data_IF_923670917758
#
_entry.id   IF_923670917758
#
_cell.length_a   1.000
_cell.length_b   1.000
_cell.length_c   1.000
_cell.angle_alpha   90.00
_cell.angle_beta   90.00
_cell.angle_gamma   90.00
#
_symmetry.space_group_name_H-M   'P 1'
#
loop_
_entity.id
_entity.type
_entity.pdbx_description
1 polymer ?
#
# COMPACT_ATOMS: atom_id res chain seq x y z
N UNK A 1 17.12 -23.11 14.67
CA UNK A 1 16.67 -22.57 15.36
C UNK A 1 16.50 -21.39 14.92
N UNK A 2 15.17 -20.82 14.26
CA UNK A 2 15.08 -19.52 13.77
C UNK A 2 14.85 -18.29 13.93
N UNK A 3 15.28 -17.97 14.79
CA UNK A 3 15.82 -16.59 15.78
C UNK A 3 15.90 -15.35 14.74
N UNK A 4 14.71 -14.92 15.07
CA UNK A 4 14.52 -13.67 14.38
C UNK A 4 15.79 -12.57 14.17
N UNK A 5 17.01 -13.11 15.21
CA UNK A 5 17.66 -11.60 15.78
C UNK A 5 18.95 -12.35 15.24
N UNK A 6 18.95 -13.41 13.97
CA UNK A 6 20.24 -14.03 13.49
C UNK A 6 19.68 -13.55 11.79
N UNK A 7 18.68 -13.21 12.06
CA UNK A 7 18.31 -12.71 10.18
C UNK A 7 19.22 -12.06 9.29
N UNK A 8 19.75 -12.39 8.34
CA UNK A 8 20.69 -11.69 7.14
C UNK A 8 19.62 -10.25 7.15
N UNK A 9 18.51 -10.47 7.18
CA UNK A 9 17.73 -9.41 6.74
C UNK A 9 17.89 -8.34 7.21
N UNK A 10 17.98 -8.43 8.85
CA UNK A 10 18.00 -7.40 9.94
C UNK A 10 19.21 -6.51 9.65
N UNK A 11 20.53 -6.92 9.15
CA UNK A 11 21.58 -6.32 8.95
C UNK A 11 22.00 -5.75 8.14
N UNK A 12 21.06 -6.11 6.87
CA UNK A 12 20.75 -5.03 5.55
C UNK A 12 19.72 -4.15 5.59
N UNK A 13 18.54 -4.09 6.82
CA UNK A 13 17.87 -3.47 7.71
C UNK A 13 18.94 -2.48 8.18
N UNK A 14 19.31 -2.50 9.17
CA UNK A 14 20.24 -1.45 9.73
C UNK A 14 21.61 -0.98 8.89
N UNK A 15 22.12 -1.76 8.13
CA UNK A 15 23.11 -0.95 7.17
C UNK A 15 22.29 0.06 6.05
N UNK A 16 21.01 0.16 5.90
CA UNK A 16 19.85 0.88 5.01
C UNK A 16 19.54 1.92 6.00
N UNK A 17 19.65 2.07 7.33
CA UNK A 17 19.27 3.05 7.77
C UNK A 17 20.54 3.84 8.30
N UNK A 18 21.71 3.20 8.74
CA UNK A 18 23.52 3.83 8.87
C UNK A 18 23.37 4.77 7.78
N UNK A 19 22.57 4.57 6.55
CA UNK A 19 23.07 5.00 5.21
C UNK A 19 22.20 6.50 4.61
N UNK A 20 21.19 6.40 5.03
CA UNK A 20 19.98 7.30 5.32
C UNK A 20 18.96 7.38 6.44
N UNK A 21 19.40 7.78 7.14
CA UNK A 21 19.11 8.25 8.72
C UNK A 21 17.59 9.03 8.24
N UNK A 22 17.35 9.81 7.28
CA UNK A 22 16.26 10.43 7.16
C UNK A 22 14.72 9.54 7.08
N UNK A 23 15.23 8.14 5.96
CA UNK A 23 14.17 7.25 5.64
C UNK A 23 13.31 7.08 6.59
N UNK A 24 11.79 7.43 6.16
CA UNK A 24 10.80 7.01 6.90
C UNK A 24 9.97 5.74 6.60
N UNK A 25 10.55 4.92 5.43
CA UNK A 25 10.05 3.88 5.51
C UNK A 25 10.71 3.09 4.72
N UNK A 26 11.29 1.73 4.94
CA UNK A 26 12.28 0.69 4.13
C UNK A 26 11.33 0.66 2.63
N UNK A 27 10.11 0.71 2.47
CA UNK A 27 9.95 0.94 0.98
C UNK A 27 10.45 1.42 0.10
N UNK A 28 10.76 2.83 0.75
CA UNK A 28 11.75 3.58 -0.13
C UNK A 28 13.10 3.49 -0.43
N UNK A 29 13.20 2.21 0.17
CA UNK A 29 14.92 1.75 0.50
C UNK A 29 15.05 1.92 -1.57
N UNK A 30 15.74 1.76 -2.53
CA UNK A 30 16.79 1.28 -3.53
C UNK A 30 16.44 -0.59 -3.40
N UNK A 31 17.27 -0.98 -2.36
CA UNK A 31 17.46 -2.32 -2.20
C UNK A 31 16.35 -3.17 -2.44
N UNK A 32 15.58 -2.87 -1.18
CA UNK A 32 13.72 -3.33 -0.67
C UNK A 32 12.78 -2.89 -1.98
N UNK A 33 12.97 -1.91 -2.29
CA UNK A 33 11.78 -1.66 -3.61
C UNK A 33 12.10 -2.11 -4.79
N UNK A 34 13.48 -2.47 -5.52
CA UNK A 34 14.00 -3.48 -6.29
C UNK A 34 13.15 -4.74 -6.08
N UNK A 35 13.83 -5.63 -4.62
CA UNK A 35 13.12 -6.88 -4.59
C UNK A 35 11.51 -6.82 -4.74
N UNK A 36 11.14 -5.88 -3.98
CA UNK A 36 9.40 -5.80 -4.39
C UNK A 36 8.74 -5.99 -5.53
N UNK A 37 9.47 -4.84 -6.26
CA UNK A 37 9.00 -4.79 -7.44
C UNK A 37 9.07 -6.19 -8.14
N UNK A 38 10.78 -6.44 -8.10
CA UNK A 38 10.63 -7.62 -8.70
C UNK A 38 9.98 -9.12 -9.03
N UNK A 39 9.86 -8.62 -7.29
CA UNK A 39 8.36 -10.08 -6.70
C UNK A 39 7.31 -10.15 -6.88
N UNK A 40 6.36 -8.53 -7.19
CA UNK A 40 5.12 -8.12 -7.28
C UNK A 40 4.09 -8.65 -8.22
N UNK A 41 4.81 -9.26 -9.40
CA UNK A 41 3.86 -10.07 -10.37
C UNK A 41 3.67 -11.47 -9.98
N UNK A 42 4.45 -12.29 -9.64
CA UNK A 42 4.78 -13.34 -8.61
C UNK A 42 3.53 -13.64 -7.87
N UNK A 43 4.10 -12.45 -6.25
CA UNK A 43 2.83 -12.33 -5.51
C UNK A 43 1.45 -12.13 -5.80
N UNK A 44 1.02 -11.55 -6.77
CA UNK A 44 -0.31 -11.10 -7.24
C UNK A 44 -0.51 -12.74 -7.81
N UNK A 45 -0.06 -13.65 -8.52
CA UNK A 45 -0.29 -14.58 -9.21
C UNK A 45 -0.67 -15.64 -7.88
N UNK A 46 0.29 -15.34 -7.13
CA UNK A 46 -0.27 -16.61 -6.01
C UNK A 46 -1.55 -16.19 -5.18
N UNK A 47 -1.38 -14.81 -5.07
CA UNK A 47 -2.65 -14.66 -4.31
C UNK A 47 -4.10 -14.99 -5.00
N UNK A 48 -3.86 -14.84 -6.39
CA UNK A 48 -5.06 -15.15 -7.38
C UNK A 48 -5.81 -16.45 -7.16
N UNK A 49 -3.94 -17.50 -7.00
CA UNK A 49 -4.41 -18.69 -7.16
C UNK A 49 -5.13 -19.61 -6.17
N UNK A 50 -4.52 -18.70 -4.97
CA UNK A 50 -5.09 -19.09 -3.69
C UNK A 50 -6.81 -18.75 -3.12
N UNK A 51 -6.89 -17.31 -4.16
CA UNK A 51 -8.71 -16.79 -3.91
C UNK A 51 -8.88 -18.06 -4.65
N UNK A 52 -8.88 -18.53 -6.02
CA UNK A 52 -9.62 -19.57 -6.83
C UNK A 52 -9.63 -20.66 -6.24
N UNK A 53 -8.93 -21.26 -4.90
CA UNK A 53 -8.83 -22.32 -4.43
C UNK A 53 -9.48 -22.04 -2.99
N UNK A 54 -10.00 -21.42 -2.71
CA UNK A 54 -10.51 -21.02 -1.43
C UNK A 54 -9.34 -21.14 -0.08
N UNK A 55 -8.09 -20.89 -1.01
CA UNK A 55 -6.86 -20.88 0.63
C UNK A 55 -6.97 -19.42 1.25
N UNK A 56 -7.36 -19.55 1.83
CA UNK A 56 -7.28 -18.09 2.78
C UNK A 56 -5.35 -17.45 2.84
N UNK A 57 -4.95 -16.54 2.41
CA UNK A 57 -3.93 -16.11 2.72
C UNK A 57 -3.51 -14.55 2.93
N UNK A 58 -4.60 -14.23 3.92
CA UNK A 58 -4.39 -12.64 4.89
C UNK A 58 -3.34 -12.02 5.09
N UNK A 59 -2.35 -12.52 5.37
CA UNK A 59 -1.11 -11.96 5.58
C UNK A 59 -0.38 -11.68 3.91
N UNK A 60 -0.73 -12.43 3.31
CA UNK A 60 -0.25 -12.19 1.97
C UNK A 60 -0.92 -11.03 1.06
N UNK A 61 -2.54 -11.33 1.39
CA UNK A 61 -3.08 -9.99 0.92
C UNK A 61 -2.90 -8.60 0.94
N UNK A 62 -3.02 -8.83 2.50
CA UNK A 62 -2.88 -7.28 2.88
C UNK A 62 -1.51 -6.92 3.11
N UNK A 63 -0.07 -7.19 3.06
CA UNK A 63 0.98 -6.99 2.41
C UNK A 63 0.93 -6.33 1.10
N UNK A 64 0.52 -7.00 -0.08
CA UNK A 64 0.17 -6.85 -1.74
C UNK A 64 -0.63 -5.43 -1.26
N UNK A 65 -1.63 -5.32 -0.57
CA UNK A 65 -2.46 -4.20 -0.62
C UNK A 65 -1.79 -2.94 -0.13
N UNK A 66 -1.04 -2.97 0.94
CA UNK A 66 -0.13 -1.98 2.26
C UNK A 66 1.13 -1.62 0.60
N UNK A 67 1.36 -2.82 -0.28
CA UNK A 67 2.87 -2.41 -0.94
C UNK A 67 1.99 -1.46 -1.90
N UNK A 68 0.98 -1.94 -2.87
CA UNK A 68 -0.01 -1.04 -4.28
C UNK A 68 -0.39 -0.03 -3.47
N UNK A 69 -1.11 0.15 -2.27
CA UNK A 69 -1.08 1.34 -1.97
C UNK A 69 -0.44 2.48 -1.36
N UNK A 70 0.69 2.00 -0.80
CA UNK A 70 1.93 3.24 -0.88
C UNK A 70 2.66 3.65 -2.08
N UNK A 71 2.38 2.42 -3.06
CA UNK A 71 3.13 3.17 -4.44
C UNK A 71 2.34 4.24 -5.75
N UNK A 72 0.74 4.22 -5.03
CA UNK A 72 -0.53 4.59 -5.94
C UNK A 72 -0.90 5.94 -4.86
N UNK A 73 -0.46 7.12 -5.82
CA UNK A 73 -0.61 8.16 -5.65
C UNK A 73 -2.19 8.34 -5.22
N UNK A 74 -3.03 7.94 -6.41
CA UNK A 74 -4.05 8.32 -6.01
C UNK A 74 -5.18 7.28 -6.44
N UNK A 75 -5.61 6.52 -5.00
CA UNK A 75 -5.81 4.90 -4.50
C UNK A 75 -7.57 5.38 -4.78
N UNK A 76 -8.38 4.22 -4.21
CA UNK A 76 -9.37 4.14 -3.92
C UNK A 76 -10.38 5.10 -2.86
N UNK A 77 -9.49 6.24 -2.05
CA UNK A 77 -9.53 6.91 -1.29
C UNK A 77 -10.41 8.09 -1.81
N UNK A 78 -10.55 8.38 -2.67
CA UNK A 78 -11.25 9.28 -3.58
C UNK A 78 -12.59 8.51 -3.84
N UNK A 79 -12.92 7.20 -3.88
CA UNK A 79 -14.56 7.00 -3.63
C UNK A 79 -14.76 6.70 -2.69
N UNK A 80 -14.66 6.30 -1.69
CA UNK A 80 -14.78 6.61 0.12
C UNK A 80 -15.32 7.90 -0.07
N UNK A 81 -14.63 8.77 -0.67
CA UNK A 81 -14.86 10.45 -0.25
C UNK A 81 -16.14 10.39 -0.86
N UNK A 82 -16.61 9.95 -1.92
CA UNK A 82 -17.32 10.45 -2.68
C UNK A 82 -18.44 9.96 -2.10
N UNK A 83 -18.35 8.35 -1.70
CA UNK A 83 -19.87 7.66 -0.62
C UNK A 83 -19.82 8.75 0.36
N UNK A 84 -19.05 9.16 1.00
CA UNK A 84 -19.52 9.95 2.39
C UNK A 84 -19.54 11.15 1.68
N UNK A 85 -19.73 12.09 0.69
CA UNK A 85 -20.64 13.11 0.70
C UNK A 85 -22.23 12.97 -0.06
N UNK A 86 -22.23 11.71 -1.00
CA UNK A 86 -23.41 11.63 -1.13
C UNK A 86 -24.29 10.87 0.12
N UNK A 87 -23.57 10.20 1.40
CA UNK A 87 -24.64 9.84 2.59
C UNK A 87 -24.93 11.15 3.49
N UNK A 88 -23.95 11.99 3.72
CA UNK A 88 -23.77 12.99 4.82
C UNK A 88 -23.23 14.74 3.82
N UNK A 89 -23.61 14.69 2.95
CA UNK A 89 -22.36 15.89 1.90
C UNK A 89 -21.58 16.19 3.15
N UNK A 90 -20.42 15.30 3.31
CA UNK A 90 -19.17 15.35 4.29
C UNK A 90 -18.26 16.20 3.25
N UNK A 91 -18.56 16.72 1.85
CA UNK A 91 -18.03 17.42 1.02
C UNK A 91 -16.48 16.81 0.41
N UNK A 92 -15.84 17.07 -0.75
CA UNK A 92 -14.41 16.43 -0.69
C UNK A 92 -13.75 17.64 -2.09
N UNK A 93 -12.29 17.67 -1.46
CA UNK A 93 -11.43 18.46 -1.82
C UNK A 93 -10.85 18.19 -3.35
N UNK A 94 -11.05 18.86 -4.42
CA UNK A 94 -10.62 18.84 -5.70
C UNK A 94 -8.71 18.66 -6.33
N UNK A 95 -8.64 18.66 -7.06
CA UNK A 95 -6.51 18.71 -7.16
C UNK A 95 -6.60 19.72 -8.63
N UNK A 96 -7.60 20.07 -8.68
CA UNK A 96 -8.13 21.27 -10.14
C UNK A 96 -8.63 22.61 -9.29
N UNK A 97 -8.84 22.66 -8.42
CA UNK A 97 -9.54 23.76 -7.51
C UNK A 97 -9.75 23.36 -6.34
N UNK A 98 -9.28 24.75 -5.37
CA UNK A 98 -9.07 25.19 -4.15
C UNK A 98 -10.60 24.99 -3.37
N UNK A 99 -10.73 24.81 -2.24
CA UNK A 99 -11.66 24.36 -1.41
C UNK A 99 -12.59 23.73 -1.18
N UNK A 100 -13.67 23.37 -0.62
CA UNK A 100 -14.64 21.76 -0.52
C UNK A 100 -16.01 22.12 -0.88
N UNK A 101 -16.22 20.98 -1.93
CA UNK A 101 -17.00 20.66 -2.72
C UNK A 101 -17.91 19.91 -2.20
N UNK A 102 -19.16 19.92 -2.72
CA UNK A 102 -20.67 18.56 -2.10
C UNK A 102 -20.96 18.72 -3.82
N UNK A 103 -21.40 17.64 -4.23
CA UNK A 103 -22.51 17.11 -5.37
C UNK A 103 -23.51 16.77 -4.96
N UNK A 104 -24.68 17.18 -5.86
CA UNK A 104 -26.03 16.38 -5.57
C UNK A 104 -25.98 15.67 -6.58
N UNK A 105 -25.93 14.31 -6.12
CA UNK A 105 -25.88 12.87 -6.62
C UNK A 105 -27.03 11.93 -6.58
N UNK A 106 -28.29 12.90 -6.40
CA UNK A 106 -29.68 12.46 -6.85
C UNK A 106 -30.40 13.29 -8.15
N UNK A 107 -29.62 14.40 -8.38
CA UNK A 107 -30.33 14.73 -9.75
C UNK A 107 -29.36 14.85 -10.68
#
# INVERSE_FOLDING_TARGET
SGCIIRARFLDTVSEIFEKESSMTNLLASGYFSQVLYGARAGWGRIISLAVKRGAAVPALSSAIAYFDSYHTARGSANLLQAQRDCFGAHTYERIDKEGAFHTDWMN
#
